data_IF_971066658918
#
_entry.id   IF_971066658918
#
_cell.length_a   1.000
_cell.length_b   1.000
_cell.length_c   1.000
_cell.angle_alpha   90.00
_cell.angle_beta   90.00
_cell.angle_gamma   90.00
#
_symmetry.space_group_name_H-M   'P 1'
#
loop_
_entity.id
_entity.type
_entity.pdbx_description
1 polymer ?
#
# COMPACT_ATOMS: atom_id res chain seq x y z
N UNK A 1 14.27 -12.02 -5.03
CA UNK A 1 12.61 -11.75 -5.28
C UNK A 1 12.42 -10.82 -5.93
N UNK A 2 12.01 -10.40 -7.01
CA UNK A 2 11.27 -9.98 -8.17
C UNK A 2 10.22 -8.72 -8.39
N UNK A 3 9.24 -9.40 -7.09
CA UNK A 3 7.88 -8.78 -7.64
C UNK A 3 7.58 -7.99 -5.89
N UNK A 4 8.55 -8.01 -5.01
CA UNK A 4 8.63 -7.12 -3.88
C UNK A 4 7.69 -6.04 -3.30
N UNK A 5 7.45 -5.23 -4.36
CA UNK A 5 6.53 -3.70 -4.47
C UNK A 5 5.26 -4.62 -4.22
N UNK A 6 5.20 -5.61 -5.21
CA UNK A 6 3.69 -5.82 -5.11
C UNK A 6 3.22 -7.11 -4.32
N UNK A 7 4.42 -7.33 -3.86
CA UNK A 7 3.83 -8.17 -2.68
C UNK A 7 3.91 -6.97 -1.19
N UNK A 8 4.49 -6.10 -0.81
CA UNK A 8 4.17 -5.04 0.22
C UNK A 8 3.23 -4.51 -0.17
N UNK A 9 2.36 -4.13 -1.66
CA UNK A 9 0.82 -3.52 -1.39
C UNK A 9 0.09 -4.09 -1.22
N UNK A 10 0.36 -5.67 -1.19
CA UNK A 10 -1.13 -6.73 -0.63
C UNK A 10 -0.99 -6.68 0.94
N UNK A 11 0.48 -6.77 1.16
CA UNK A 11 0.67 -6.41 2.53
C UNK A 11 0.03 -5.27 3.66
N UNK A 12 -0.37 -4.16 2.97
CA UNK A 12 -0.93 -3.21 3.19
C UNK A 12 -1.98 -2.90 2.97
N UNK A 13 -2.52 -3.64 1.99
CA UNK A 13 -4.12 -3.87 1.51
C UNK A 13 -4.45 -4.81 2.90
N UNK A 14 -4.15 -5.85 3.42
CA UNK A 14 -4.54 -6.74 3.84
C UNK A 14 -3.84 -6.77 5.46
N UNK A 15 -3.13 -5.62 6.13
CA UNK A 15 -2.56 -5.39 7.24
C UNK A 15 -1.09 -6.24 7.34
N UNK A 16 -1.23 -7.22 6.50
CA UNK A 16 0.48 -8.41 6.40
C UNK A 16 0.35 -9.27 5.62
N UNK A 17 1.83 -9.80 5.78
CA UNK A 17 1.95 -10.68 4.61
C UNK A 17 3.54 -11.72 5.16
N UNK A 18 3.30 -12.87 5.27
CA UNK A 18 4.32 -13.73 5.53
C UNK A 18 5.14 -13.72 4.20
N UNK A 19 6.34 -14.01 4.24
CA UNK A 19 7.44 -14.39 3.35
C UNK A 19 8.44 -15.23 4.03
N UNK A 20 8.01 -16.82 3.45
CA UNK A 20 7.97 -18.05 3.64
C UNK A 20 9.89 -18.62 2.67
N UNK A 21 10.83 -18.72 3.56
CA UNK A 21 11.97 -19.66 2.34
C UNK A 21 11.92 -20.76 2.04
N UNK A 22 12.74 -21.27 1.33
CA UNK A 22 12.72 -22.78 0.88
C UNK A 22 13.18 -23.26 -0.12
N UNK A 23 14.19 -24.77 -0.09
CA UNK A 23 15.04 -24.73 -0.71
C UNK A 23 14.43 -25.66 -2.16
N UNK A 24 15.02 -24.80 -3.22
CA UNK A 24 14.02 -25.18 -4.33
C UNK A 24 15.76 -25.25 -5.60
N UNK A 25 15.94 -26.85 -5.88
CA UNK A 25 17.23 -27.56 -6.22
C UNK A 25 18.77 -26.45 -5.13
N UNK A 26 19.20 -26.01 -6.36
CA UNK A 26 20.64 -25.14 -5.44
C UNK A 26 20.01 -23.93 -4.93
N UNK A 27 19.03 -23.09 -4.92
CA UNK A 27 18.70 -22.07 -4.71
C UNK A 27 17.44 -21.81 -3.60
N UNK A 28 18.28 -20.50 -3.10
CA UNK A 28 16.82 -20.56 -1.54
C UNK A 28 15.52 -19.77 -2.34
N UNK A 29 14.05 -20.11 -2.91
CA UNK A 29 13.24 -19.19 -3.00
C UNK A 29 12.58 -18.98 -1.59
N UNK A 30 11.88 -17.56 -2.04
CA UNK A 30 10.94 -17.06 -0.96
C UNK A 30 9.26 -17.45 -1.59
N UNK A 31 8.21 -18.02 -0.72
CA UNK A 31 7.19 -17.90 -1.20
C UNK A 31 6.50 -16.44 -0.38
N UNK A 32 5.74 -16.24 -1.08
CA UNK A 32 4.70 -15.18 -0.05
C UNK A 32 3.40 -15.39 -0.10
N UNK A 33 2.87 -15.38 1.41
CA UNK A 33 2.10 -16.29 1.93
C UNK A 33 1.02 -14.21 2.27
N UNK A 34 -0.02 -14.74 1.77
CA UNK A 34 -1.60 -13.26 2.21
C UNK A 34 -1.63 -13.31 3.35
N UNK A 35 -2.51 -12.46 3.65
CA UNK A 35 -2.80 -12.63 5.23
C UNK A 35 -3.61 -13.47 5.47
N UNK A 36 -4.96 -13.99 4.29
CA UNK A 36 -5.90 -14.72 4.40
C UNK A 36 -5.57 -16.09 4.04
N UNK A 37 -4.49 -16.37 4.02
CA UNK A 37 -4.02 -17.68 3.69
C UNK A 37 -2.68 -18.33 5.29
N UNK A 38 -2.69 -17.47 6.25
CA UNK A 38 -2.08 -17.45 7.12
C UNK A 38 -2.37 -16.98 8.33
N UNK A 39 -2.41 -18.18 9.26
CA UNK A 39 -2.88 -18.22 10.90
C UNK A 39 -2.48 -18.53 11.81
N UNK A 40 -2.13 -17.10 12.27
CA UNK A 40 -1.03 -17.25 13.57
C UNK A 40 -1.72 -17.46 14.81
N UNK A 41 -1.04 -18.81 15.71
CA UNK A 41 -1.16 -19.78 16.84
C UNK A 41 -1.28 -19.24 17.87
N UNK A 42 -0.05 -18.11 18.25
CA UNK A 42 1.17 -18.13 19.10
C UNK A 42 1.71 -16.69 19.17
N UNK A 43 1.86 -16.45 19.96
CA UNK A 43 2.92 -14.78 20.28
C UNK A 43 3.97 -15.34 21.82
N UNK A 44 4.77 -14.22 21.56
CA UNK A 44 5.59 -14.37 22.78
C UNK A 44 5.53 -12.82 23.57
N UNK A 45 5.99 -12.77 24.93
CA UNK A 45 5.02 -11.47 25.61
C UNK A 45 5.59 -10.38 25.18
N UNK A 46 6.35 -9.95 24.12
CA UNK A 46 6.79 -8.76 23.03
C UNK A 46 6.00 -8.77 22.02
N UNK A 47 5.13 -9.94 21.69
CA UNK A 47 4.09 -9.55 20.57
C UNK A 47 4.35 -10.15 19.42
N UNK A 48 5.80 -11.31 19.24
CA UNK A 48 6.54 -11.68 18.12
C UNK A 48 5.28 -12.74 18.07
N UNK A 49 5.40 -13.66 16.70
CA UNK A 49 4.77 -14.79 16.68
C UNK A 49 5.77 -15.48 16.75
N UNK A 50 5.07 -16.85 17.57
CA UNK A 50 6.41 -17.99 17.90
C UNK A 50 5.42 -19.45 16.63
N UNK A 51 4.10 -19.21 16.60
CA UNK A 51 3.74 -19.70 15.79
C UNK A 51 2.40 -19.80 14.36
N UNK A 52 2.38 -20.64 13.60
CA UNK A 52 1.43 -19.83 12.32
C UNK A 52 1.45 -21.24 11.84
N UNK A 53 0.37 -21.30 11.13
CA UNK A 53 -0.56 -22.31 9.92
C UNK A 53 -0.25 -21.23 9.03
N UNK A 54 0.30 -22.24 7.81
CA UNK A 54 -0.10 -21.64 6.64
C UNK A 54 -1.14 -22.12 5.71
N UNK A 55 -1.79 -21.92 4.80
CA UNK A 55 -2.51 -22.75 3.90
C UNK A 55 -2.23 -22.56 2.54
N UNK A 56 -2.22 -23.79 1.75
CA UNK A 56 -2.33 -23.80 0.31
C UNK A 56 -3.44 -24.74 -0.57
N UNK A 57 -4.16 -23.64 -0.75
CA UNK A 57 -5.49 -24.39 -1.43
C UNK A 57 -5.65 -24.53 -2.89
N UNK A 58 -5.69 -25.69 -4.08
CA UNK A 58 -6.04 -25.93 -5.02
C UNK A 58 -7.12 -26.41 -5.46
N UNK A 59 -7.51 -26.12 -6.66
CA UNK A 59 -8.81 -27.39 -7.50
C UNK A 59 -8.40 -28.17 -8.16
N UNK A 60 -8.16 -29.35 -8.36
CA UNK A 60 -8.31 -30.48 -9.24
C UNK A 60 -8.92 -31.05 -9.43
N UNK A 61 -9.53 -31.08 -10.72
CA UNK A 61 -10.67 -31.53 -11.40
C UNK A 61 -11.97 -30.89 -10.18
N UNK A 62 -12.55 -32.08 -9.59
CA UNK A 62 -13.79 -31.67 -9.16
C UNK A 62 -13.66 -31.33 -7.44
N UNK A 63 -12.32 -31.52 -7.11
CA UNK A 63 -11.94 -31.29 -5.16
C UNK A 63 -11.36 -30.19 -5.34
N UNK A 64 -11.04 -29.58 -4.09
CA UNK A 64 -10.75 -28.84 -3.54
C UNK A 64 -9.57 -29.41 -2.23
N UNK A 65 -7.99 -29.34 -2.71
CA UNK A 65 -6.76 -29.98 -2.03
C UNK A 65 -6.92 -28.62 -1.22
N UNK A 66 -6.47 -28.26 0.41
CA UNK A 66 -6.12 -27.88 1.12
C UNK A 66 -4.79 -28.30 2.05
N UNK A 67 -3.61 -28.11 1.89
CA UNK A 67 -2.62 -28.39 2.79
C UNK A 67 -2.22 -27.44 3.89
N UNK A 68 -2.09 -27.84 4.91
CA UNK A 68 -1.88 -26.90 6.34
C UNK A 68 -0.70 -27.29 6.82
N UNK A 69 0.71 -26.07 6.56
CA UNK A 69 1.67 -26.33 7.11
C UNK A 69 1.77 -25.34 8.26
N UNK A 70 2.19 -26.35 9.70
CA UNK A 70 2.16 -25.56 10.72
C UNK A 70 3.62 -25.57 11.34
N UNK A 71 4.00 -24.42 11.98
CA UNK A 71 5.24 -23.95 11.97
C UNK A 71 5.34 -23.24 13.54
N UNK A 72 6.60 -23.91 13.98
CA UNK A 72 6.53 -23.76 15.81
C UNK A 72 7.16 -23.20 16.35
N UNK A 73 7.48 -22.94 17.00
CA UNK A 73 8.96 -22.23 17.89
C UNK A 73 8.87 -22.38 19.24
N UNK A 74 9.60 -23.60 19.86
CA UNK A 74 9.45 -23.69 21.59
C UNK A 74 10.99 -24.01 21.71
N UNK A 75 11.33 -22.74 22.89
CA UNK A 75 12.76 -22.62 23.34
C UNK A 75 13.79 -22.58 21.66
N UNK A 76 14.27 -24.02 21.28
CA UNK A 76 15.82 -23.32 20.24
C UNK A 76 14.73 -24.66 19.26
N UNK A 77 13.96 -25.25 19.57
CA UNK A 77 13.23 -26.31 18.60
C UNK A 77 12.27 -26.12 17.81
N UNK A 78 12.39 -25.47 16.83
CA UNK A 78 11.42 -25.75 15.29
C UNK A 78 10.68 -26.94 14.70
N UNK A 79 9.70 -26.45 15.15
CA UNK A 79 8.61 -27.93 14.31
C UNK A 79 7.29 -27.14 13.39
N UNK A 80 7.96 -28.52 12.14
CA UNK A 80 7.12 -28.30 10.74
C UNK A 80 6.22 -28.97 11.01
N UNK A 81 5.08 -29.01 10.55
CA UNK A 81 4.23 -30.29 10.50
C UNK A 81 3.09 -30.30 9.42
N UNK A 82 3.30 -30.70 8.10
CA UNK A 82 1.91 -30.68 7.10
C UNK A 82 1.21 -31.76 7.30
N UNK A 83 -0.19 -31.14 6.60
CA UNK A 83 -1.40 -31.81 6.90
C UNK A 83 -1.81 -31.55 5.53
N UNK A 84 -2.53 -32.90 4.74
CA UNK A 84 -3.12 -32.47 3.32
C UNK A 84 -4.65 -33.01 3.60
N UNK A 85 -5.47 -32.15 3.34
CA UNK A 85 -7.16 -32.33 2.96
C UNK A 85 -7.48 -32.31 1.81
N UNK A 86 -8.71 -33.24 1.49
CA UNK A 86 -9.70 -33.17 0.25
C UNK A 86 -11.24 -32.94 0.97
N UNK A 87 -11.42 -32.07 0.14
CA UNK A 87 -13.16 -31.48 0.00
C UNK A 87 -13.65 -31.53 -1.27
N UNK A 88 -14.98 -31.59 -1.31
CA UNK A 88 -15.76 -30.84 -2.56
C UNK A 88 -16.40 -29.80 -2.40
N UNK A 89 -15.97 -28.67 -1.59
CA UNK A 89 -16.46 -27.31 -1.03
C UNK A 89 -15.13 -26.60 -0.87
N UNK A 90 -14.99 -25.47 -0.79
CA UNK A 90 -14.11 -24.47 -0.93
C UNK A 90 -14.09 -23.54 0.35
N UNK A 91 -15.13 -24.43 1.80
CA UNK A 91 -15.50 -23.73 3.03
C UNK A 91 -15.33 -25.01 4.38
N UNK A 92 -14.79 -26.13 3.04
CA UNK A 92 -14.72 -26.91 4.36
C UNK A 92 -12.91 -27.77 4.08
N UNK A 93 -12.48 -28.10 5.45
CA UNK A 93 -11.26 -29.19 4.78
C UNK A 93 -11.19 -30.41 4.25
N UNK A 94 -12.54 -31.13 4.97
CA UNK A 94 -13.20 -32.02 4.09
C UNK A 94 -12.43 -33.23 5.16
N UNK A 95 -11.86 -34.54 4.25
CA UNK A 95 -11.56 -35.90 4.69
C UNK A 95 -9.80 -35.47 4.52
N UNK A 96 -9.02 -36.16 5.71
CA UNK A 96 -7.73 -35.89 5.96
C UNK A 96 -7.16 -36.68 4.85
N UNK A 97 -6.08 -36.72 3.96
CA UNK A 97 -5.29 -37.55 2.90
C UNK A 97 -3.37 -37.59 2.74
N UNK A 98 -3.09 -38.47 2.18
CA UNK A 98 -1.74 -38.27 2.37
C UNK A 98 -0.85 -37.17 0.87
N UNK A 99 -0.15 -36.83 2.08
CA UNK A 99 0.78 -35.18 1.07
C UNK A 99 1.09 -36.24 -0.58
N UNK A 100 1.32 -37.13 -0.73
CA UNK A 100 1.35 -38.12 -1.78
C UNK A 100 0.53 -38.03 -2.86
N UNK A 101 -0.78 -37.93 -2.42
CA UNK A 101 -2.26 -37.57 -3.23
C UNK A 101 -2.53 -36.74 -4.52
N UNK A 102 -0.94 -35.30 -3.99
CA UNK A 102 -0.95 -34.13 -4.14
C UNK A 102 0.20 -34.14 -5.05
N UNK A 103 0.63 -34.49 -6.41
CA UNK A 103 1.88 -34.38 -6.96
C UNK A 103 2.75 -33.32 -6.62
N UNK A 104 2.34 -32.31 -6.78
CA UNK A 104 3.35 -30.76 -5.65
C UNK A 104 3.14 -30.58 -4.70
N UNK A 105 3.17 -32.24 -3.71
CA UNK A 105 2.89 -32.13 -2.24
C UNK A 105 4.03 -33.18 -2.04
N UNK A 106 4.01 -34.12 -2.94
CA UNK A 106 4.86 -36.10 -2.52
C UNK A 106 6.08 -36.13 -1.95
N UNK A 107 7.33 -34.53 -2.25
CA UNK A 107 7.97 -34.58 -1.49
C UNK A 107 7.90 -34.19 -0.28
N UNK A 108 6.81 -33.79 0.54
CA UNK A 108 6.83 -32.91 1.39
C UNK A 108 6.97 -33.40 2.77
N UNK A 109 8.13 -33.68 3.84
CA UNK A 109 7.94 -34.31 4.93
C UNK A 109 6.67 -33.81 5.62
N UNK A 110 5.91 -35.10 6.56
CA UNK A 110 4.93 -34.46 7.58
C UNK A 110 5.04 -34.12 8.15
N UNK A 111 5.92 -34.34 8.62
CA UNK A 111 6.94 -33.97 10.48
C UNK A 111 8.28 -33.31 10.11
N UNK A 112 8.85 -32.08 10.63
CA UNK A 112 10.12 -31.91 10.68
C UNK A 112 10.46 -31.49 11.96
N UNK A 113 11.71 -31.69 12.43
CA UNK A 113 12.21 -30.92 13.77
C UNK A 113 13.88 -30.47 13.47
N UNK A 114 13.51 -28.71 13.71
CA UNK A 114 14.99 -28.20 13.43
C UNK A 114 15.61 -27.53 14.68
N UNK A 115 16.65 -28.18 14.93
CA UNK A 115 17.46 -27.81 16.40
C UNK A 115 17.78 -26.80 16.08
N UNK A 116 18.36 -25.77 17.46
CA UNK A 116 19.48 -24.35 17.71
C UNK A 116 18.88 -23.58 16.99
N UNK A 117 17.17 -23.11 16.34
CA UNK A 117 16.89 -22.21 16.08
C UNK A 117 16.51 -20.98 16.93
N UNK A 118 16.63 -20.01 16.97
CA UNK A 118 16.20 -18.83 17.48
C UNK A 118 14.95 -18.07 17.19
N UNK A 119 14.55 -17.75 15.93
CA UNK A 119 13.72 -17.35 15.31
C UNK A 119 12.65 -17.83 14.08
N UNK A 120 11.26 -17.66 14.23
CA UNK A 120 10.65 -18.11 13.38
C UNK A 120 11.16 -18.50 11.85
N UNK A 121 11.09 -19.39 10.93
CA UNK A 121 11.69 -19.51 9.62
C UNK A 121 10.71 -18.78 9.02
N UNK A 122 10.17 -18.08 8.97
CA UNK A 122 9.44 -16.77 8.24
C UNK A 122 9.48 -15.86 8.44
N UNK A 123 9.41 -14.67 7.55
CA UNK A 123 9.34 -13.37 7.25
C UNK A 123 8.07 -12.54 7.74
N UNK A 124 7.63 -12.06 8.48
CA UNK A 124 6.47 -11.23 9.11
C UNK A 124 6.19 -9.72 8.38
N UNK A 125 5.55 -9.47 7.71
CA UNK A 125 5.39 -8.19 7.38
C UNK A 125 4.10 -7.32 7.92
N UNK A 126 4.30 -6.54 8.97
CA UNK A 126 3.19 -6.27 9.62
C UNK A 126 2.90 -4.52 9.11
N UNK A 127 1.45 -4.15 8.73
CA UNK A 127 1.83 -2.57 8.52
C UNK A 127 1.44 -1.91 9.66
N UNK A 128 2.54 -0.86 9.77
CA UNK A 128 2.84 -0.38 11.20
C UNK A 128 1.82 0.41 11.87
N UNK A 129 0.53 -0.02 11.95
CA UNK A 129 -0.45 0.62 12.61
C UNK A 129 -1.52 -0.60 13.67
N UNK A 130 -1.80 0.21 15.06
CA UNK A 130 -2.63 -0.53 15.88
C UNK A 130 -3.86 -1.13 15.16
N UNK A 131 -4.63 -2.02 15.56
CA UNK A 131 -5.63 -2.89 15.32
C UNK A 131 -7.00 -2.21 15.95
N UNK A 132 -7.40 -0.92 15.09
CA UNK A 132 -8.51 -0.75 15.59
C UNK A 132 -9.94 -1.38 15.27
N UNK A 133 -10.36 -3.09 14.78
CA UNK A 133 -11.05 -3.28 15.11
C UNK A 133 -11.16 -4.90 15.68
N UNK A 134 -10.20 -4.64 16.22
CA UNK A 134 -9.70 -5.92 17.44
C UNK A 134 -8.55 -5.93 18.24
N UNK A 135 -8.81 -4.37 19.39
CA UNK A 135 -7.70 -4.21 19.95
C UNK A 135 -6.51 -5.35 20.83
N UNK A 136 -7.42 -6.24 21.38
CA UNK A 136 -6.75 -7.01 21.67
C UNK A 136 -5.79 -8.47 20.84
N UNK A 137 -6.32 -8.02 19.61
CA UNK A 137 -5.25 -9.03 18.38
C UNK A 137 -3.80 -8.14 17.92
N UNK A 138 -3.09 -9.04 18.28
CA UNK A 138 -1.52 -8.66 18.01
C UNK A 138 -1.23 -8.40 16.37
N UNK A 139 -2.08 -8.49 15.60
CA UNK A 139 -2.01 -8.65 14.17
C UNK A 139 -2.09 -7.10 14.02
N UNK A 140 -2.17 -6.51 12.63
CA UNK A 140 -2.60 -5.81 11.96
C UNK A 140 -3.49 -5.57 10.79
N UNK A 141 -3.71 -4.15 10.75
CA UNK A 141 -5.07 -4.33 9.73
C UNK A 141 -4.74 -3.64 8.85
N UNK A 142 -5.34 -3.40 7.77
CA UNK A 142 -5.18 -2.54 6.43
C UNK A 142 -4.69 -1.15 6.61
N UNK A 143 -3.99 -0.52 5.65
CA UNK A 143 -3.76 0.64 5.82
C UNK A 143 -4.83 1.57 5.34
N UNK A 144 -6.02 1.27 4.85
CA UNK A 144 -7.21 2.50 4.84
C UNK A 144 -7.83 1.59 6.14
N UNK A 145 -8.20 0.89 6.85
CA UNK A 145 -8.67 0.49 7.95
C UNK A 145 -9.46 1.27 8.86
N UNK A 146 -8.85 2.53 9.42
CA UNK A 146 -9.38 3.72 9.59
C UNK A 146 -10.20 4.29 8.70
N UNK A 147 -10.07 4.52 7.73
CA UNK A 147 -11.28 5.15 6.89
C UNK A 147 -12.62 4.40 6.30
N UNK A 148 -12.32 2.86 6.97
CA UNK A 148 -13.60 2.18 6.75
C UNK A 148 -14.25 1.31 7.33
N UNK A 149 -13.27 1.22 8.45
CA UNK A 149 -13.86 0.00 10.03
C UNK A 149 -13.52 1.01 11.37
N UNK A 150 -12.80 1.63 11.53
CA UNK A 150 -12.65 2.81 12.35
C UNK A 150 -13.83 4.08 12.64
N UNK A 151 -14.06 3.47 13.99
CA UNK A 151 -15.48 4.07 14.81
C UNK A 151 -16.29 4.89 14.37
N UNK A 152 -17.33 4.12 13.74
CA UNK A 152 -18.86 4.48 13.15
C UNK A 152 -18.55 5.87 11.73
N UNK A 153 -17.28 5.66 11.50
CA UNK A 153 -17.31 6.63 10.61
C UNK A 153 -16.54 5.98 8.88
N UNK A 154 -17.37 5.59 7.92
CA UNK A 154 -17.22 4.87 6.51
C UNK A 154 -16.83 5.96 5.41
N UNK A 155 -15.99 6.60 5.96
CA UNK A 155 -15.67 7.64 4.99
C UNK A 155 -15.12 6.94 3.64
N UNK A 156 -14.59 6.28 3.25
CA UNK A 156 -15.16 5.71 1.71
C UNK A 156 -16.13 5.05 0.81
N UNK A 157 -16.99 4.66 2.53
CA UNK A 157 -18.13 4.35 1.80
C UNK A 157 -18.72 5.83 1.68
N UNK A 158 -18.98 6.60 2.25
CA UNK A 158 -19.16 8.32 2.33
C UNK A 158 -18.54 8.59 0.81
N UNK A 159 -17.76 8.50 0.59
CA UNK A 159 -16.92 9.49 -0.82
C UNK A 159 -17.59 8.91 -2.25
N UNK A 160 -18.06 7.61 -1.71
CA UNK A 160 -18.92 6.51 -3.22
C UNK A 160 -20.44 6.88 -2.83
N UNK A 161 -20.91 7.06 -2.17
CA UNK A 161 -22.36 7.76 -1.87
C UNK A 161 -22.57 9.19 -2.68
N UNK A 162 -21.56 9.81 -2.06
CA UNK A 162 -21.67 11.58 -3.13
C UNK A 162 -21.39 11.58 -4.16
N UNK A 163 -20.12 10.86 -4.57
CA UNK A 163 -19.72 10.53 -6.37
C UNK A 163 -20.76 9.70 -7.23
N UNK A 164 -21.75 9.03 -6.10
CA UNK A 164 -23.00 8.43 -6.90
C UNK A 164 -23.89 9.61 -7.24
N UNK A 165 -24.07 10.56 -6.50
CA UNK A 165 -25.01 11.45 -5.86
C UNK A 165 -24.67 12.64 -7.39
N UNK A 166 -23.29 13.12 -7.50
CA UNK A 166 -22.89 13.44 -8.45
C UNK A 166 -22.96 13.24 -9.67
N UNK A 167 -23.41 11.64 -10.32
CA UNK A 167 -23.62 11.01 -11.43
C UNK A 167 -24.89 11.17 -11.23
N UNK A 168 -25.66 10.80 -10.57
CA UNK A 168 -26.97 11.41 -10.57
C UNK A 168 -27.65 12.09 -10.43
N UNK A 169 -27.36 13.24 -10.15
CA UNK A 169 -27.01 14.93 -10.11
C UNK A 169 -27.03 15.22 -12.04
N UNK A 170 -26.29 14.64 -12.71
CA UNK A 170 -26.03 15.10 -14.29
C UNK A 170 -26.41 14.38 -14.85
N UNK A 171 -26.85 12.89 -14.67
CA UNK A 171 -28.20 11.83 -15.16
C UNK A 171 -29.53 12.37 -14.96
N UNK A 172 -29.85 13.31 -13.81
CA UNK A 172 -31.52 13.08 -13.74
C UNK A 172 -31.71 14.73 -14.66
N UNK A 173 -30.57 15.58 -14.35
CA UNK A 173 -30.46 16.68 -14.76
C UNK A 173 -30.21 17.11 -16.28
N UNK A 174 -30.20 15.87 -17.05
CA UNK A 174 -30.02 16.20 -18.26
C UNK A 174 -31.46 16.85 -19.14
N UNK A 175 -30.86 18.12 -19.83
CA UNK A 175 -32.01 19.03 -20.28
C UNK A 175 -33.33 17.90 -21.14
N UNK A 176 -34.17 18.73 -21.15
CA UNK A 176 -35.41 18.05 -21.62
C UNK A 176 -36.22 19.00 -22.40
N UNK A 177 -36.80 19.05 -23.11
CA UNK A 177 -38.19 20.02 -23.64
C UNK A 177 -39.45 19.35 -23.61
N UNK A 178 -39.93 19.61 -23.01
CA UNK A 178 -41.65 19.28 -22.91
C UNK A 178 -42.10 20.21 -23.85
N UNK A 179 -42.94 19.17 -24.70
CA UNK A 179 -43.24 19.91 -25.81
C UNK A 179 -44.87 19.35 -26.11
N UNK A 180 -45.60 20.23 -26.43
CA UNK A 180 -47.62 19.40 -26.94
C UNK A 180 -47.19 18.39 -28.17
N UNK A 181 -47.93 17.71 -27.97
CA UNK A 181 -48.69 16.53 -28.89
C UNK A 181 -48.27 17.51 -30.27
N UNK A 182 -49.16 18.30 -30.44
CA UNK A 182 -49.47 18.99 -31.57
C UNK A 182 -48.42 19.82 -32.46
N UNK A 183 -47.03 19.70 -31.67
CA UNK A 183 -46.04 20.17 -31.99
C UNK A 183 -45.28 19.27 -32.76
N UNK A 184 -45.43 18.31 -32.83
CA UNK A 184 -44.84 16.79 -33.36
C UNK A 184 -46.03 15.89 -34.93
N UNK A 185 -45.51 15.63 -35.75
CA UNK A 185 -45.93 14.77 -37.01
C UNK A 185 -46.10 13.64 -36.29
N UNK A 186 -47.73 13.20 -36.19
CA UNK A 186 -48.13 11.75 -36.05
C UNK A 186 -47.57 10.48 -36.74
N UNK A 187 -46.46 9.70 -35.61
CA UNK A 187 -46.48 7.97 -36.88
C UNK A 187 -47.68 7.93 -37.46
N UNK A 188 -47.17 6.47 -37.59
CA UNK A 188 -48.17 5.40 -37.88
C UNK A 188 -48.96 4.82 -37.77
N UNK A 189 -48.75 5.15 -36.33
CA UNK A 189 -49.29 4.45 -34.77
C UNK A 189 -50.13 5.47 -34.50
N UNK A 190 -50.47 6.78 -35.30
CA UNK A 190 -51.28 7.59 -33.86
C UNK A 190 -50.89 7.96 -33.22
N UNK A 191 -49.50 7.99 -32.44
CA UNK A 191 -48.43 8.40 -31.48
C UNK A 191 -47.36 9.77 -32.22
N UNK A 192 -47.34 10.72 -31.17
CA UNK A 192 -46.08 11.90 -31.82
C UNK A 192 -45.18 11.40 -32.16
N UNK A 193 -44.34 11.49 -33.24
CA UNK A 193 -42.80 10.65 -33.59
C UNK A 193 -41.98 11.97 -33.38
N UNK A 194 -41.28 11.99 -32.07
CA UNK A 194 -40.62 12.32 -31.21
C UNK A 194 -39.21 12.07 -32.01
N UNK A 195 -38.08 13.44 -32.19
CA UNK A 195 -37.16 13.60 -32.93
C UNK A 195 -35.66 12.78 -32.36
N UNK A 196 -35.75 13.51 -31.12
CA UNK A 196 -34.81 12.67 -30.24
C UNK A 196 -35.48 11.97 -28.93
N UNK A 197 -36.18 11.13 -28.24
CA UNK A 197 -36.79 10.43 -27.34
C UNK A 197 -35.69 10.82 -26.19
N UNK A 198 -34.67 10.96 -26.27
CA UNK A 198 -34.02 11.82 -24.99
C UNK A 198 -34.62 13.00 -24.86
N UNK A 199 -34.59 13.91 -25.81
CA UNK A 199 -34.01 15.58 -25.58
C UNK A 199 -35.92 15.63 -25.40
N UNK A 200 -36.71 14.96 -26.03
CA UNK A 200 -38.10 15.39 -26.22
C UNK A 200 -39.15 14.64 -25.31
N UNK A 201 -39.97 14.93 -24.74
CA UNK A 201 -40.96 14.47 -23.88
C UNK A 201 -42.23 15.48 -24.45
N UNK A 202 -43.87 14.47 -24.39
CA UNK A 202 -44.81 15.20 -24.33
C UNK A 202 -45.75 15.55 -23.54
N UNK A 203 -46.04 16.40 -23.23
CA UNK A 203 -47.63 16.85 -22.22
C UNK A 203 -48.68 16.71 -23.27
N UNK A 204 -49.92 16.52 -22.48
CA UNK A 204 -51.24 16.40 -23.61
C UNK A 204 -51.54 17.86 -22.81
N UNK A 205 -51.46 19.08 -23.15
CA UNK A 205 -52.21 20.15 -22.62
C UNK A 205 -53.69 20.22 -23.07
N UNK A 206 -54.19 20.51 -22.12
CA UNK A 206 -55.84 20.59 -21.97
C UNK A 206 -56.40 21.76 -22.69
N UNK A 207 -55.49 22.17 -23.30
CA UNK A 207 -56.11 24.24 -23.69
C UNK A 207 -55.71 24.36 -25.34
N UNK A 208 -56.20 25.26 -26.12
CA UNK A 208 -56.50 25.18 -26.93
C UNK A 208 -54.55 26.66 -27.69
N UNK A 209 -54.14 26.36 -28.80
CA UNK A 209 -52.40 26.52 -28.86
C UNK A 209 -52.87 28.15 -29.39
N UNK A 210 -51.96 28.72 -28.29
CA UNK A 210 -51.62 29.99 -28.46
C UNK A 210 -52.57 30.85 -27.35
N UNK A 211 -53.18 30.29 -26.41
CA UNK A 211 -53.63 30.89 -25.36
C UNK A 211 -52.35 31.72 -24.33
N UNK A 212 -52.64 32.82 -23.69
CA UNK A 212 -51.32 33.28 -22.52
C UNK A 212 -50.99 32.91 -22.25
N UNK A 213 -51.62 31.39 -21.02
CA UNK A 213 -51.29 30.38 -20.43
C UNK A 213 -50.42 28.87 -20.30
N UNK A 214 -50.44 28.82 -22.35
CA UNK A 214 -50.35 27.48 -22.68
C UNK A 214 -48.70 27.81 -23.27
N UNK A 215 -47.65 27.69 -23.05
CA UNK A 215 -46.40 27.38 -23.55
C UNK A 215 -46.64 26.23 -24.68
N UNK A 216 -46.42 26.57 -25.72
CA UNK A 216 -46.09 24.78 -27.31
C UNK A 216 -44.66 24.64 -26.86
N UNK A 217 -44.17 24.83 -26.11
CA UNK A 217 -42.81 24.40 -25.67
C UNK A 217 -42.57 24.30 -23.70
N UNK A 218 -42.11 24.16 -23.04
CA UNK A 218 -41.20 24.05 -21.77
C UNK A 218 -40.28 23.53 -21.39
N UNK A 219 -39.27 24.31 -21.60
CA UNK A 219 -37.55 23.51 -21.14
C UNK A 219 -37.80 23.14 -19.55
N UNK A 220 -36.74 22.05 -19.13
CA UNK A 220 -36.64 21.63 -18.07
C UNK A 220 -35.15 21.59 -17.86
N UNK A 221 -34.44 21.88 -17.39
CA UNK A 221 -32.96 22.35 -17.24
C UNK A 221 -32.81 22.85 -15.64
N UNK A 222 -32.73 22.04 -14.92
CA UNK A 222 -32.79 22.34 -13.60
C UNK A 222 -30.78 22.98 -13.44
N UNK A 223 -31.28 23.76 -12.37
CA UNK A 223 -29.37 24.37 -11.94
C UNK A 223 -28.87 23.09 -11.26
N UNK A 224 -27.32 22.48 -11.61
CA UNK A 224 -27.01 21.71 -10.93
C UNK A 224 -26.20 22.16 -9.88
N UNK A 225 -26.47 21.44 -8.80
CA UNK A 225 -25.65 21.13 -7.32
C UNK A 225 -23.67 20.53 -7.48
N UNK A 226 -23.61 20.81 -9.04
CA UNK A 226 -22.37 19.96 -8.51
C UNK A 226 -21.34 20.30 -8.05
N UNK A 227 -21.15 22.07 -7.78
CA UNK A 227 -20.00 22.47 -7.31
C UNK A 227 -19.85 21.96 -6.11
N UNK A 228 -21.14 22.16 -4.97
CA UNK A 228 -21.27 21.96 -3.65
C UNK A 228 -21.10 20.02 -3.34
N UNK A 229 -21.70 19.37 -4.21
CA UNK A 229 -21.42 17.94 -4.11
C UNK A 229 -19.64 17.41 -4.39
N UNK A 230 -18.92 18.23 -5.28
CA UNK A 230 -17.86 18.31 -5.28
C UNK A 230 -16.62 18.18 -4.17
N UNK A 231 -17.42 20.20 -3.84
CA UNK A 231 -16.54 20.10 -2.51
C UNK A 231 -16.71 19.45 -1.03
N UNK A 232 -18.19 18.85 -0.83
CA UNK A 232 -18.09 17.81 -0.03
C UNK A 232 -17.03 16.60 -0.36
N UNK A 233 -17.47 16.29 -1.49
CA UNK A 233 -16.78 14.46 -2.52
C UNK A 233 -14.80 15.35 -1.54
N UNK A 234 -14.54 16.21 -2.14
CA UNK A 234 -13.22 16.52 -1.72
C UNK A 234 -12.49 16.94 -0.28
N UNK A 235 -13.69 17.66 0.05
CA UNK A 235 -13.69 17.29 2.07
C UNK A 235 -13.61 16.26 2.92
N UNK A 236 -14.11 15.08 2.02
CA UNK A 236 -14.35 13.81 2.40
C UNK A 236 -12.72 12.78 2.24
N UNK A 237 -12.13 13.30 0.94
CA UNK A 237 -11.24 12.84 0.48
C UNK A 237 -10.30 13.32 1.16
N UNK A 238 -10.22 14.35 1.79
CA UNK A 238 -8.84 14.79 2.84
C UNK A 238 -9.34 13.95 4.33
N UNK A 239 -9.96 13.90 4.58
CA UNK A 239 -10.43 13.09 6.12
C UNK A 239 -9.80 11.39 5.64
N UNK A 240 -10.16 11.01 4.70
CA UNK A 240 -9.67 9.66 4.35
C UNK A 240 -7.90 10.12 4.00
N UNK A 241 -7.26 11.05 3.27
CA UNK A 241 -6.04 11.64 3.62
C UNK A 241 -5.57 11.53 4.91
N UNK A 242 -6.16 11.95 5.68
CA UNK A 242 -5.63 12.30 6.81
C UNK A 242 -5.36 10.96 8.03
N UNK A 243 -6.90 10.18 7.65
CA UNK A 243 -6.80 9.03 9.07
C UNK A 243 -6.04 7.65 8.19
N UNK A 244 -5.79 8.00 6.95
CA UNK A 244 -4.93 6.86 5.91
C UNK A 244 -3.27 7.07 6.27
N UNK A 245 -2.94 8.43 6.92
CA UNK A 245 -1.53 8.90 7.08
C UNK A 245 -0.80 9.63 5.89
N UNK A 246 -1.95 10.07 4.75
CA UNK A 246 -1.81 10.23 3.54
C UNK A 246 -1.44 11.78 3.32
N UNK A 247 -0.86 12.66 2.67
CA UNK A 247 -0.56 13.86 2.60
C UNK A 247 -2.02 14.41 1.92
N UNK A 248 -2.54 15.34 2.36
CA UNK A 248 -3.65 16.24 1.59
C UNK A 248 -2.84 16.61 0.12
N UNK A 249 -3.74 16.21 -0.98
CA UNK A 249 -3.54 16.20 -2.15
C UNK A 249 -3.35 14.85 -2.55
N UNK A 250 -2.82 13.62 -2.30
CA UNK A 250 -2.48 12.42 -2.92
C UNK A 250 -3.89 11.72 -3.46
N UNK A 251 -4.94 12.32 -3.10
CA UNK A 251 -6.67 11.81 -3.27
C UNK A 251 -7.65 13.66 -3.66
N UNK A 252 -7.55 14.38 -2.57
CA UNK A 252 -8.17 15.69 -2.85
C UNK A 252 -7.00 16.53 -3.98
N UNK A 253 -8.16 17.34 -4.08
CA UNK A 253 -7.76 18.68 -5.05
C UNK A 253 -6.38 19.36 -4.35
N UNK A 254 -5.13 19.27 -4.97
CA UNK A 254 -4.72 20.37 -4.44
C UNK A 254 -4.53 21.69 -4.66
N UNK A 255 -5.58 21.76 -5.74
CA UNK A 255 -5.81 23.56 -5.94
C UNK A 255 -7.05 23.70 -4.92
N UNK A 256 -7.52 23.41 -4.36
CA UNK A 256 -8.68 23.42 -3.19
C UNK A 256 -8.35 23.96 -1.98
N UNK A 257 -6.61 24.21 -2.38
CA UNK A 257 -5.99 24.06 -0.84
C UNK A 257 -5.71 25.89 -0.50
N UNK A 258 -6.73 26.33 -0.07
CA UNK A 258 -6.61 27.44 0.78
C UNK A 258 -6.08 27.37 1.89
N UNK A 259 -4.82 26.58 2.47
CA UNK A 259 -4.06 26.46 3.31
C UNK A 259 -2.75 27.08 3.84
N UNK A 260 -2.86 27.71 4.69
CA UNK A 260 -1.48 28.18 5.28
C UNK A 260 -0.19 26.90 5.10
N UNK A 261 0.87 27.63 4.68
CA UNK A 261 2.14 26.85 3.85
C UNK A 261 2.20 25.65 5.23
N UNK A 262 1.91 26.26 6.75
CA UNK A 262 1.97 25.32 7.56
C UNK A 262 1.38 23.92 7.76
N UNK A 263 0.14 24.09 6.98
CA UNK A 263 -0.95 23.30 7.43
C UNK A 263 -0.30 21.83 6.11
N UNK A 264 0.48 22.23 4.98
CA UNK A 264 0.57 21.40 3.82
C UNK A 264 2.18 20.99 4.57
N UNK A 265 2.84 21.83 5.16
CA UNK A 265 4.08 20.86 5.88
C UNK A 265 3.50 19.75 7.02
N UNK A 266 2.57 20.38 7.75
CA UNK A 266 2.47 19.27 8.26
C UNK A 266 1.86 17.96 8.12
N UNK A 267 1.24 18.37 6.72
CA UNK A 267 0.19 17.13 5.80
C UNK A 267 1.53 16.17 5.40
N UNK A 268 2.92 16.48 5.25
CA UNK A 268 3.67 16.36 4.47
C UNK A 268 4.52 14.96 5.56
N UNK A 269 4.88 15.54 6.35
CA UNK A 269 5.77 15.16 7.67
C UNK A 269 4.94 13.86 8.02
N UNK A 270 3.38 13.80 8.28
CA UNK A 270 2.48 12.72 8.65
C UNK A 270 2.52 11.76 7.32
N UNK A 271 2.84 12.12 6.39
CA UNK A 271 2.85 11.03 5.17
C UNK A 271 4.68 10.30 5.21
N UNK A 272 5.27 11.43 5.73
CA UNK A 272 6.62 11.15 5.84
C UNK A 272 6.69 10.02 6.92
N UNK A 273 5.96 9.92 8.13
CA UNK A 273 6.26 9.39 9.36
C UNK A 273 5.61 8.02 9.04
N UNK A 274 4.32 8.04 8.01
CA UNK A 274 3.61 6.70 7.95
C UNK A 274 4.78 6.04 6.88
N UNK A 275 5.35 6.44 5.98
CA UNK A 275 5.92 5.93 4.99
C UNK A 275 7.29 5.28 5.79
N UNK A 276 7.98 6.25 6.80
CA UNK A 276 9.38 5.57 7.25
C UNK A 276 8.92 4.52 8.18
N UNK A 277 7.79 4.38 8.99
CA UNK A 277 7.31 3.46 9.93
C UNK A 277 7.01 1.87 9.01
N UNK A 278 6.58 2.28 8.07
CA UNK A 278 6.22 1.43 6.72
C UNK A 278 7.57 0.54 6.41
N UNK A 279 8.74 1.72 6.20
CA UNK A 279 10.03 1.00 5.84
C UNK A 279 10.94 0.17 7.24
N UNK A 280 10.25 0.63 8.00
CA UNK A 280 11.09 -0.02 9.42
C UNK A 280 10.61 -1.30 9.55
N UNK A 281 9.01 -1.57 9.25
CA UNK A 281 8.53 -2.78 9.68
C UNK A 281 8.70 -3.89 8.23
N UNK A 282 9.10 -3.31 7.07
CA UNK A 282 9.66 -4.11 6.16
C UNK A 282 11.22 -4.69 6.50
N UNK A 283 12.04 -3.79 7.02
CA UNK A 283 13.40 -4.03 7.63
C UNK A 283 13.15 -5.42 8.83
N UNK A 284 12.17 -5.24 9.69
CA UNK A 284 12.38 -6.30 10.90
C UNK A 284 11.94 -7.59 10.14
N UNK A 285 11.22 -7.98 9.12
CA UNK A 285 10.46 -8.61 8.24
C UNK A 285 11.48 -9.20 7.74
N UNK A 286 12.59 -8.57 6.91
CA UNK A 286 13.89 -9.23 5.55
C UNK A 286 14.63 -9.28 7.08
N UNK A 287 15.21 -8.83 7.95
CA UNK A 287 15.78 -9.47 8.81
C UNK A 287 15.48 -10.59 9.10
N UNK A 288 13.97 -11.53 9.87
CA UNK A 288 13.33 -12.43 10.28
C UNK A 288 13.73 -13.18 8.89
N UNK A 289 13.34 -13.05 7.47
CA UNK A 289 13.58 -13.57 6.27
C UNK A 289 15.43 -14.13 6.08
N UNK A 290 16.13 -13.17 5.99
CA UNK A 290 17.18 -13.39 6.23
C UNK A 290 17.49 -14.30 7.03
N UNK A 291 17.41 -14.49 8.46
CA UNK A 291 17.79 -15.13 9.28
C UNK A 291 17.30 -16.41 8.75
N UNK A 292 16.02 -16.72 8.66
CA UNK A 292 15.10 -18.33 8.04
C UNK A 292 15.96 -18.62 6.57
N UNK A 293 16.43 -17.61 5.54
CA UNK A 293 17.24 -17.99 4.86
C UNK A 293 18.83 -18.26 5.36
N UNK A 294 19.13 -18.25 6.06
CA UNK A 294 20.58 -18.22 6.70
C UNK A 294 20.25 -19.77 7.18
N UNK A 295 19.43 -20.38 8.21
CA UNK A 295 19.18 -21.48 8.20
C UNK A 295 18.82 -22.39 7.52
N UNK A 296 18.02 -22.21 6.39
CA UNK A 296 17.96 -23.16 5.02
C UNK A 296 18.78 -23.25 4.39
N UNK A 297 19.97 -22.41 4.24
CA UNK A 297 20.84 -22.48 3.52
C UNK A 297 22.16 -23.63 3.79
N UNK A 298 22.13 -23.79 5.47
CA UNK A 298 22.88 -24.41 6.20
C UNK A 298 22.19 -25.74 6.07
N UNK A 299 20.97 -25.81 6.20
CA UNK A 299 20.10 -27.54 6.31
C UNK A 299 20.17 -27.87 4.45
N UNK A 300 20.41 -27.21 3.51
CA UNK A 300 20.62 -27.50 2.53
C UNK A 300 21.85 -27.90 1.79
N UNK A 301 22.85 -27.14 2.58
CA UNK A 301 24.75 -27.56 2.36
C UNK A 301 24.69 -26.21 0.99
N UNK A 302 23.65 -25.43 1.06
CA UNK A 302 24.01 -24.69 -0.12
C UNK A 302 24.87 -23.56 0.36
N UNK A 303 25.09 -22.85 1.98
CA UNK A 303 26.55 -22.50 2.03
C UNK A 303 26.65 -22.62 3.49
N UNK A 304 27.86 -22.57 3.89
CA UNK A 304 28.38 -22.55 5.29
C UNK A 304 27.47 -21.88 6.35
N UNK A 305 27.34 -22.14 6.87
CA UNK A 305 26.60 -21.15 8.65
C UNK A 305 27.79 -19.56 8.59
N UNK A 306 27.43 -18.77 8.29
CA UNK A 306 28.29 -17.69 8.70
C UNK A 306 27.85 -16.15 9.52
N UNK A 307 28.67 -15.27 9.28
CA UNK A 307 27.97 -13.92 9.88
C UNK A 307 27.78 -13.28 8.44
N UNK A 308 26.33 -12.71 8.38
CA UNK A 308 26.08 -11.46 7.62
C UNK A 308 25.59 -10.48 7.89
N UNK A 309 25.68 -9.06 7.00
CA UNK A 309 25.38 -7.94 7.17
C UNK A 309 24.25 -7.55 6.23
N UNK A 310 22.57 -6.68 6.49
CA UNK A 310 22.26 -6.54 5.70
C UNK A 310 22.08 -4.72 5.61
N UNK A 311 22.24 -4.76 4.56
CA UNK A 311 22.13 -2.90 4.38
C UNK A 311 21.05 -2.94 3.89
N UNK A 312 20.21 -2.00 4.17
CA UNK A 312 19.20 -1.13 3.54
C UNK A 312 19.11 0.39 3.14
N UNK A 313 18.90 0.60 1.30
CA UNK A 313 19.13 1.84 1.10
C UNK A 313 17.65 2.30 1.11
N UNK A 314 16.65 3.03 1.24
CA UNK A 314 15.37 3.32 1.06
C UNK A 314 15.60 5.22 0.18
N UNK A 315 15.60 4.98 -1.56
CA UNK A 315 15.19 6.09 -1.97
C UNK A 315 13.62 6.80 -1.02
N UNK A 316 14.20 8.04 -0.76
CA UNK A 316 12.70 8.99 -0.53
C UNK A 316 12.34 10.35 -1.32
N UNK A 317 12.74 9.98 -2.55
CA UNK A 317 12.97 11.38 -3.58
C UNK A 317 11.52 12.25 -3.90
N UNK A 318 10.43 11.72 -3.08
CA UNK A 318 8.97 12.15 -3.11
C UNK A 318 8.72 13.15 -2.15
N UNK A 319 9.23 12.56 -1.41
CA UNK A 319 8.95 13.56 0.14
C UNK A 319 9.92 14.47 0.41
N UNK A 320 11.23 14.49 0.31
CA UNK A 320 12.13 15.31 0.81
C UNK A 320 12.70 15.94 0.14
N UNK A 321 12.51 17.56 -0.03
CA UNK A 321 13.01 18.01 -0.63
C UNK A 321 14.59 18.61 -0.90
N UNK A 322 15.55 17.58 -1.30
CA UNK A 322 16.60 17.18 -1.42
C UNK A 322 17.38 18.37 -1.79
N UNK A 323 17.15 19.53 -2.19
CA UNK A 323 17.27 20.50 -2.86
C UNK A 323 17.83 21.86 -1.88
N UNK A 324 16.53 21.55 -1.20
CA UNK A 324 16.44 22.62 -0.06
C UNK A 324 17.22 21.55 1.47
N UNK A 325 17.60 20.73 1.71
CA UNK A 325 18.77 19.93 2.54
C UNK A 325 19.81 20.20 1.80
N UNK A 326 20.32 20.10 0.97
CA UNK A 326 21.50 20.66 0.03
C UNK A 326 22.02 21.81 0.17
N UNK A 327 21.19 23.11 -0.12
CA UNK A 327 21.07 23.77 0.47
C UNK A 327 20.96 24.26 1.77
N UNK A 328 20.83 23.56 2.58
CA UNK A 328 20.76 24.35 3.72
C UNK A 328 22.83 23.67 4.50
N UNK A 329 22.65 22.07 3.97
CA UNK A 329 23.87 21.86 4.52
C UNK A 329 25.15 22.71 3.38
N UNK A 330 24.62 23.01 2.44
CA UNK A 330 26.11 23.90 1.98
C UNK A 330 25.73 25.30 2.92
N UNK A 331 24.99 25.98 3.51
CA UNK A 331 25.20 27.04 4.09
C UNK A 331 26.07 26.45 5.44
N UNK A 332 25.55 25.17 6.22
CA UNK A 332 26.37 24.96 7.36
C UNK A 332 27.91 24.81 7.02
N UNK A 333 28.16 24.28 5.68
CA UNK A 333 29.48 23.59 5.72
C UNK A 333 30.23 25.48 5.29
N UNK A 334 29.55 26.28 4.67
CA UNK A 334 30.11 27.68 4.70
C UNK A 334 30.14 28.56 5.78
N UNK A 335 29.14 28.16 6.66
CA UNK A 335 29.40 28.78 7.94
C UNK A 335 30.48 27.76 8.87
N UNK A 336 30.69 26.98 8.54
CA UNK A 336 32.12 26.30 9.40
C UNK A 336 31.14 25.41 10.58
N UNK A 337 29.73 25.28 10.22
CA UNK A 337 29.12 24.63 11.34
C UNK A 337 29.18 22.91 11.24
N UNK A 338 29.62 22.36 10.09
CA UNK A 338 29.20 21.18 9.41
C UNK A 338 30.66 20.25 8.60
N UNK A 339 31.46 19.94 9.94
CA UNK A 339 32.61 18.57 9.04
C UNK A 339 32.43 18.51 7.35
N UNK A 340 33.18 18.74 6.61
CA UNK A 340 33.42 18.07 5.15
C UNK A 340 32.59 16.85 4.81
N UNK A 341 32.70 15.85 6.13
CA UNK A 341 33.26 14.38 5.72
C UNK A 341 31.68 13.91 5.97
N UNK A 342 31.14 14.60 6.79
CA UNK A 342 29.49 14.89 7.23
C UNK A 342 28.77 15.46 6.15
N UNK A 343 29.00 16.42 5.24
CA UNK A 343 28.33 16.61 4.23
C UNK A 343 28.45 15.77 3.06
N UNK A 344 29.77 15.03 2.72
CA UNK A 344 29.88 14.02 1.95
C UNK A 344 29.28 12.41 2.16
N UNK A 345 28.68 12.15 2.95
CA UNK A 345 28.32 10.91 4.13
C UNK A 345 26.33 11.24 3.45
N UNK A 346 26.16 12.46 3.75
CA UNK A 346 24.83 12.86 3.70
C UNK A 346 24.16 13.78 2.36
N UNK A 347 25.19 14.24 1.66
CA UNK A 347 24.50 14.32 0.51
C UNK A 347 25.14 13.53 -0.54
N UNK A 348 25.46 12.64 -0.87
CA UNK A 348 26.18 11.79 -1.40
C UNK A 348 26.26 10.08 -0.83
N UNK A 349 25.77 9.70 -0.23
CA UNK A 349 25.92 8.80 0.63
C UNK A 349 26.87 7.70 0.62
N UNK A 350 27.84 8.06 0.71
CA UNK A 350 29.32 7.43 1.05
C UNK A 350 29.25 7.24 2.06
N UNK A 351 29.97 5.75 3.11
CA UNK A 351 30.09 5.59 4.55
C UNK A 351 31.40 6.29 4.71
N UNK A 352 31.49 6.83 5.75
CA UNK A 352 32.23 7.58 6.75
C UNK A 352 33.85 6.96 6.19
N UNK A 353 34.89 6.08 5.97
CA UNK A 353 35.62 5.87 5.29
C UNK A 353 36.17 6.83 4.02
N UNK A 354 35.25 6.02 3.21
CA UNK A 354 34.89 6.74 1.89
C UNK A 354 34.91 8.15 1.68
N UNK A 355 34.02 8.81 2.62
CA UNK A 355 34.03 10.32 2.74
C UNK A 355 35.39 10.84 3.25
N UNK A 356 36.06 10.27 4.55
CA UNK A 356 37.19 11.01 4.64
C UNK A 356 38.25 10.95 3.91
N UNK A 357 38.36 9.64 2.97
CA UNK A 357 39.05 9.45 1.75
C UNK A 357 39.15 10.60 0.30
N UNK A 358 37.93 11.24 0.62
CA UNK A 358 37.31 11.99 -0.55
C UNK A 358 38.15 13.11 -0.28
N UNK A 359 37.83 13.93 0.61
CA UNK A 359 38.15 14.66 1.62
C UNK A 359 39.74 14.95 1.50
N UNK A 360 40.35 13.76 1.71
CA UNK A 360 42.28 13.80 1.66
C UNK A 360 42.68 14.25 0.40
N UNK A 361 42.12 13.38 -0.53
CA UNK A 361 42.04 13.39 -2.03
C UNK A 361 41.98 15.02 -2.76
N UNK A 362 40.77 15.54 -1.62
CA UNK A 362 40.35 17.05 -2.35
C UNK A 362 42.06 18.12 -2.07
N UNK A 363 42.10 17.74 -0.93
CA UNK A 363 43.17 18.14 -0.04
C UNK A 363 44.63 18.29 -0.49
N UNK A 364 45.35 17.04 -1.17
CA UNK A 364 45.95 16.93 -2.05
C UNK A 364 46.18 17.47 -3.44
N UNK A 365 44.67 17.53 -3.58
CA UNK A 365 44.22 18.38 -5.51
C UNK A 365 44.33 19.53 -5.19
N UNK A 366 44.58 20.37 -3.62
CA UNK A 366 44.44 21.67 -3.94
C UNK A 366 45.78 22.60 -3.80
N UNK A 367 46.37 23.32 -4.57
CA UNK A 367 47.81 23.74 -4.87
C UNK A 367 48.15 24.18 -3.42
N UNK A 368 49.68 24.22 -3.10
CA UNK A 368 50.10 24.63 -1.98
C UNK A 368 49.79 25.97 -1.77
N UNK A 369 49.75 26.72 -0.95
CA UNK A 369 49.54 28.71 -0.97
C UNK A 369 50.87 28.88 -1.10
N UNK A 370 50.97 29.14 -2.71
CA UNK A 370 52.14 29.95 -3.15
C UNK A 370 52.81 31.12 -1.72
N UNK A 371 53.26 31.06 -1.59
CA UNK A 371 54.16 31.48 -0.41
C UNK A 371 55.14 33.16 -1.23
N UNK A 372 53.97 33.92 -1.48
CA UNK A 372 54.04 34.95 -2.37
C UNK A 372 54.93 36.20 -1.84
N UNK A 373 54.97 35.81 -0.45
CA UNK A 373 55.91 37.07 -0.12
C UNK A 373 57.50 36.63 1.01
N UNK A 374 57.94 35.39 0.37
CA UNK A 374 59.23 34.95 1.34
C UNK A 374 60.03 36.05 0.35
N UNK A 375 60.73 37.04 0.89
CA UNK A 375 61.71 37.73 1.10
C UNK A 375 62.01 38.83 0.47
N UNK A 376 61.90 39.48 0.19
CA UNK A 376 62.33 41.10 -0.39
C UNK A 376 63.65 41.88 0.69
N UNK A 377 65.00 41.20 0.95
CA UNK A 377 65.83 41.35 1.15
C UNK A 377 66.25 42.96 0.77
N UNK A 378 66.54 44.04 1.74
CA UNK A 378 67.28 45.22 1.38
C UNK A 378 67.59 45.92 2.73
#
# INVERSE_FOLDING_TARGET
MTRIRQDVEKGCAKGGLWWKPYIKGSVIAVDTVQADQGYPVSFDSSGKMTACVFSDQRKIRQYWYTRLEYHSLVGTSYNIRNAAFRSSDTSSLGQPIQLTEVEEWADIQPEATILNVTAPLFGYFRYPIANNIDTTSPLSVSCYSRAQDGSNVKLIQRADEIFSNLMWEFSSGKRLIYADELAFELGTDGKPKLPDKRLYRTLKSTGDIGGKQNKLFDEWSPEFREAAIKSGLNDTMREIEFVCGLAYGTLSDPQTVDKTATEIKISQQRSYSTVTDCQKSRQTALDSLLYAMDVWATLGGLAPRGTYAANYEFDDSVITDKELQFAQDMQLKAGGMMPGYMFLMRNRGLDEATAKKWITETQAEQPEPNDLFGDAGA
#
